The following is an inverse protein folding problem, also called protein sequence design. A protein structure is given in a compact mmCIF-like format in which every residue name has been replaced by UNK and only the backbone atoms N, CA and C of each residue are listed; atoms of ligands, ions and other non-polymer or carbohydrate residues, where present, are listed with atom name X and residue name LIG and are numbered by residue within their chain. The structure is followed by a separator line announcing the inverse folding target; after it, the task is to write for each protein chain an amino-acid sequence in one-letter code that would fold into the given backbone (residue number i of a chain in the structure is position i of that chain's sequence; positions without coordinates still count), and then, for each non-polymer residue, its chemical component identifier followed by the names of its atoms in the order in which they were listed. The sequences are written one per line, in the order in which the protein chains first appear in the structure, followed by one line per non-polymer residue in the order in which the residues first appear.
data_IF_809468321710
#
_entry.id   IF_809468321710
#
_cell.length_a   1.000
_cell.length_b   1.000
_cell.length_c   1.000
_cell.angle_alpha   90.00
_cell.angle_beta   90.00
_cell.angle_gamma   90.00
#
_symmetry.space_group_name_H-M   'P 1'
#
loop_
_entity.id
_entity.type
_entity.pdbx_description
1 polymer ?
#
# COMPACT_ATOMS: atom_id res chain seq x y z
N UNK A 1 1.72 -17.18 -2.40
CA UNK A 1 1.19 -16.78 -3.53
C UNK A 1 1.00 -17.57 -4.75
N UNK A 2 1.13 -17.48 -5.66
CA UNK A 2 1.58 -18.16 -6.82
C UNK A 2 3.30 -18.53 -7.01
N UNK A 3 3.44 -19.96 -7.69
CA UNK A 3 4.97 -19.56 -7.50
C UNK A 3 5.07 -18.81 -8.71
N UNK A 4 6.50 -17.97 -8.55
CA UNK A 4 6.71 -17.22 -10.05
C UNK A 4 7.79 -17.69 -10.40
N UNK A 5 8.00 -18.08 -12.05
CA UNK A 5 9.62 -18.63 -12.43
C UNK A 5 10.33 -17.12 -11.51
N UNK A 6 11.91 -17.87 -11.84
CA UNK A 6 12.75 -17.29 -10.90
C UNK A 6 13.19 -16.00 -11.76
N UNK A 7 12.96 -15.98 -13.05
CA UNK A 7 13.43 -14.36 -14.06
C UNK A 7 12.28 -13.91 -13.40
N UNK A 8 11.02 -14.05 -12.81
CA UNK A 8 10.18 -13.12 -12.60
C UNK A 8 9.81 -12.78 -10.66
N UNK A 9 11.19 -13.46 -10.18
CA UNK A 9 11.06 -12.93 -9.00
C UNK A 9 11.82 -11.12 -8.94
N UNK A 10 11.62 -10.83 -9.74
CA UNK A 10 12.18 -9.23 -9.70
C UNK A 10 11.37 -7.97 -8.69
N UNK A 11 11.98 -7.52 -8.02
CA UNK A 11 11.30 -6.60 -7.17
C UNK A 11 10.34 -5.74 -7.92
N UNK A 12 9.31 -5.67 -7.18
CA UNK A 12 7.98 -5.16 -7.75
C UNK A 12 8.16 -3.16 -8.10
N UNK A 13 8.38 -2.71 -9.15
CA UNK A 13 8.52 -1.33 -8.85
C UNK A 13 7.19 -0.44 -8.45
N UNK A 14 5.79 -0.81 -8.38
CA UNK A 14 4.97 -0.94 -7.71
C UNK A 14 4.26 -1.62 -7.29
N UNK A 15 3.56 -0.99 -6.02
CA UNK A 15 2.47 -2.07 -5.16
C UNK A 15 1.22 -1.32 -4.73
N UNK A 16 0.03 -1.66 -4.91
CA UNK A 16 -1.09 -1.08 -4.75
C UNK A 16 -1.36 -1.74 -3.01
N UNK A 17 -1.72 -1.45 -1.92
CA UNK A 17 -2.13 -1.95 -1.25
C UNK A 17 -2.97 -1.67 -0.69
N UNK A 18 -4.33 -2.64 0.48
CA UNK A 18 -5.14 -2.37 0.35
C UNK A 18 -5.40 -1.55 1.91
N UNK A 19 -5.55 -0.62 2.77
CA UNK A 19 -5.27 -0.37 3.87
C UNK A 19 -6.82 -0.77 5.02
N UNK A 20 -8.49 -0.40 4.43
CA UNK A 20 -8.73 -1.08 4.56
C UNK A 20 -9.45 -2.61 5.17
N UNK A 21 -9.27 -2.41 6.47
CA UNK A 21 -10.13 -3.85 7.33
C UNK A 21 -8.36 -4.81 6.90
N UNK A 22 -7.09 -4.11 6.92
CA UNK A 22 -5.82 -5.15 6.71
C UNK A 22 -5.72 -5.98 7.54
N UNK A 23 -6.05 -5.98 8.94
CA UNK A 23 -6.23 -6.63 10.25
C UNK A 23 -6.64 -8.33 10.20
N UNK A 24 -7.95 -8.27 9.37
CA UNK A 24 -8.59 -9.61 9.05
C UNK A 24 -7.85 -10.23 7.93
N UNK A 25 -6.59 -10.10 7.46
CA UNK A 25 -5.51 -10.73 7.03
C UNK A 25 -4.81 -11.22 7.54
N UNK A 26 -4.66 -12.33 7.57
CA UNK A 26 -3.16 -13.17 8.27
C UNK A 26 -1.42 -13.22 7.55
N UNK A 27 -0.98 -11.99 8.32
CA UNK A 27 0.21 -11.76 7.81
C UNK A 27 0.53 -10.79 6.63
N UNK A 28 -0.86 -9.50 6.69
CA UNK A 28 -0.73 -8.52 5.96
C UNK A 28 -0.41 -7.36 6.46
N UNK A 29 0.24 -6.41 6.26
CA UNK A 29 0.76 -6.20 4.76
C UNK A 29 2.35 -7.32 4.71
N UNK A 30 2.83 -7.83 5.92
CA UNK A 30 4.44 -8.12 5.88
C UNK A 30 4.79 -9.68 5.23
N UNK A 31 3.78 -10.51 4.95
CA UNK A 31 4.58 -12.07 4.01
C UNK A 31 4.34 -11.06 2.34
N UNK A 32 3.04 -10.12 2.38
CA UNK A 32 3.18 -9.70 0.79
C UNK A 32 4.76 -8.87 0.32
N UNK A 33 4.70 -8.37 1.52
CA UNK A 33 5.80 -7.34 1.45
C UNK A 33 7.05 -7.91 1.15
N UNK A 34 7.39 -8.43 2.08
CA UNK A 34 8.77 -9.76 2.37
C UNK A 34 9.11 -10.16 0.98
N UNK A 35 7.72 -10.72 0.27
CA UNK A 35 7.98 -11.52 -0.74
C UNK A 35 8.39 -10.57 -2.08
N UNK A 36 7.59 -9.77 -2.21
CA UNK A 36 7.44 -9.07 -3.33
C UNK A 36 8.28 -7.75 -3.19
N UNK A 37 8.98 -7.18 -2.20
CA UNK A 37 10.14 -6.08 -1.89
C UNK A 37 9.65 -4.65 -2.84
N UNK A 38 8.21 -4.28 -2.70
CA UNK A 38 8.25 -2.94 -3.52
C UNK A 38 9.23 -1.69 -3.21
N UNK A 39 9.53 -1.01 -4.86
CA UNK A 39 10.10 -0.28 -4.95
C UNK A 39 9.14 1.46 -4.57
N UNK A 40 7.80 1.34 -4.72
CA UNK A 40 6.96 2.43 -3.64
C UNK A 40 5.59 1.26 -4.06
N UNK A 41 5.36 2.02 -2.62
CA UNK A 41 3.88 1.05 -2.18
C UNK A 41 2.66 2.44 -2.34
N UNK A 42 1.56 2.50 -2.97
CA UNK A 42 0.69 3.50 -2.66
C UNK A 42 -0.18 2.93 -1.84
N UNK A 43 -0.88 3.25 -1.10
CA UNK A 43 -1.45 3.06 0.47
C UNK A 43 -3.25 3.65 0.17
N UNK A 44 -4.39 2.56 -0.50
CA UNK A 44 -5.70 2.99 -1.00
C UNK A 44 -6.47 2.23 -0.02
N UNK A 45 -7.58 2.92 -0.13
CA UNK A 45 -8.78 2.25 0.57
C UNK A 45 -8.61 2.35 1.94
N UNK A 46 -8.14 3.70 2.59
CA UNK A 46 -8.07 4.32 3.53
C UNK A 46 -9.67 5.21 3.67
N UNK A 47 -10.06 5.39 2.87
CA UNK A 47 -10.39 6.46 3.01
C UNK A 47 -12.49 6.27 3.19
N UNK A 48 -12.83 6.62 4.04
CA UNK A 48 -14.26 6.59 4.42
C UNK A 48 -14.35 7.29 2.96
N UNK A 49 -15.64 6.24 2.05
CA UNK A 49 -16.40 7.07 0.89
C UNK A 49 -17.72 7.47 1.42
N UNK A 50 -18.19 7.07 2.49
CA UNK A 50 -19.41 7.37 2.78
C UNK A 50 -20.03 9.22 3.27
N UNK A 51 -19.18 9.90 3.28
CA UNK A 51 -18.92 11.02 2.81
C UNK A 51 -19.47 11.55 1.79
N UNK A 52 -19.45 11.26 0.69
CA UNK A 52 -20.16 11.99 -0.71
C UNK A 52 -19.10 13.39 -0.95
N UNK A 53 -18.20 13.36 -0.21
CA UNK A 53 -17.88 14.89 -1.14
C UNK A 53 -16.13 14.54 -1.32
N UNK A 54 -15.66 13.88 -2.49
CA UNK A 54 -14.29 14.06 -2.53
C UNK A 54 -13.29 15.00 -2.66
N UNK A 55 -14.04 16.20 -2.59
CA UNK A 55 -13.05 17.87 -2.21
C UNK A 55 -13.29 17.69 -1.37
N UNK A 56 -13.99 17.57 -0.21
CA UNK A 56 -14.00 18.08 1.55
C UNK A 56 -12.92 17.45 2.45
N UNK A 57 -12.35 17.30 3.26
CA UNK A 57 -11.64 16.62 4.26
C UNK A 57 -12.02 15.43 4.58
N UNK A 58 -11.04 14.64 4.14
CA UNK A 58 -11.13 12.74 3.81
C UNK A 58 -10.89 12.64 5.70
N UNK A 59 -11.76 11.71 6.19
CA UNK A 59 -11.64 10.78 6.98
C UNK A 59 -11.70 9.14 6.64
N UNK A 60 -10.52 8.83 7.55
CA UNK A 60 -9.93 7.32 7.71
C UNK A 60 -11.45 6.55 7.57
N UNK A 61 -11.36 4.97 7.37
CA UNK A 61 -12.22 4.18 7.70
C UNK A 61 -11.99 3.90 9.06
N UNK A 62 -13.70 3.86 9.36
CA UNK A 62 -13.70 3.66 10.57
C UNK A 62 -13.25 1.83 11.14
N UNK A 63 -12.69 2.20 12.41
CA UNK A 63 -12.27 0.63 13.12
C UNK A 63 -10.92 0.14 12.01
N UNK A 64 -9.89 1.35 11.45
CA UNK A 64 -9.29 0.98 10.61
C UNK A 64 -7.79 1.64 11.20
N UNK A 65 -6.92 1.08 11.76
CA UNK A 65 -5.59 2.40 12.06
C UNK A 65 -4.87 2.33 10.85
N UNK A 66 -4.82 3.33 10.49
CA UNK A 66 -3.84 3.73 9.26
C UNK A 66 -2.46 3.72 9.64
N UNK A 67 -2.19 4.39 10.81
CA UNK A 67 -0.81 4.53 11.23
C UNK A 67 -0.33 3.03 11.99
N UNK A 68 -1.09 1.88 12.06
CA UNK A 68 -0.59 0.56 12.30
C UNK A 68 -0.52 -0.20 11.13
N UNK A 69 -1.10 0.01 10.09
CA UNK A 69 -0.77 0.00 8.73
C UNK A 69 0.94 0.44 8.27
N UNK A 70 1.23 1.66 8.50
CA UNK A 70 2.21 1.71 7.98
C UNK A 70 3.58 1.65 8.84
N UNK A 71 3.48 1.63 10.25
CA UNK A 71 4.13 0.87 11.02
C UNK A 71 4.37 -0.49 10.42
N UNK A 72 3.81 -0.96 10.19
CA UNK A 72 3.90 -3.05 9.87
C UNK A 72 4.51 -2.90 8.85
N UNK A 73 4.33 -1.84 7.66
CA UNK A 73 4.86 -1.95 6.30
C UNK A 73 6.20 -1.60 6.75
N UNK A 74 6.63 -0.19 7.58
CA UNK A 74 7.46 0.37 7.81
C UNK A 74 8.81 -0.77 8.29
N UNK A 75 8.54 -1.79 8.73
CA UNK A 75 9.16 -2.68 9.44
C UNK A 75 9.95 -3.94 8.28
N UNK A 76 9.11 -4.02 7.40
CA UNK A 76 9.01 -5.03 6.30
C UNK A 76 9.63 -4.64 5.01
N UNK A 77 10.08 -3.24 4.41
CA UNK A 77 10.10 -2.98 3.36
C UNK A 77 11.07 -2.26 3.30
N UNK A 78 12.07 -2.51 1.72
CA UNK A 78 13.14 -2.55 1.93
C UNK A 78 13.89 -0.65 2.20
N UNK A 79 15.14 -0.73 2.75
CA UNK A 79 15.41 0.57 3.40
C UNK A 79 15.34 1.85 2.13
N UNK A 80 15.41 1.35 1.13
CA UNK A 80 15.38 2.35 -0.31
C UNK A 80 14.03 2.47 -0.79
N UNK A 81 12.79 1.83 0.00
CA UNK A 81 11.44 1.68 -0.34
C UNK A 81 10.68 2.85 -0.03
N UNK A 82 9.73 3.36 -0.67
CA UNK A 82 9.21 4.74 -0.61
C UNK A 82 7.37 3.94 -0.51
N UNK A 83 6.48 4.81 0.65
CA UNK A 83 4.99 4.60 0.61
C UNK A 83 4.66 6.18 0.36
N UNK A 84 3.31 6.24 0.12
CA UNK A 84 2.18 7.36 -0.96
C UNK A 84 1.01 6.48 -0.16
N UNK A 85 0.42 7.94 0.90
CA UNK A 85 -0.92 7.80 1.55
C UNK A 85 -1.31 9.09 0.97
N UNK A 86 -1.73 8.99 -0.83
CA UNK A 86 -2.49 9.88 -1.90
C UNK A 86 -3.65 10.73 -1.13
N UNK A 87 -3.78 11.69 -1.48
CA UNK A 87 -5.59 12.65 -1.16
C UNK A 87 -6.07 11.86 -2.52
N UNK A 88 -7.79 12.07 -1.95
CA UNK A 88 -8.44 12.12 -3.28
C UNK A 88 -8.32 12.56 -4.27
N UNK A 89 -8.54 12.15 -5.47
CA UNK A 89 -8.48 12.45 -6.78
C UNK A 89 -6.28 12.81 -6.81
N UNK A 90 -5.76 12.78 -6.44
CA UNK A 90 -4.43 12.62 -6.54
C UNK A 90 -4.11 12.00 -8.15
N UNK A 91 -3.40 12.52 -8.74
CA UNK A 91 -2.24 12.13 -9.78
C UNK A 91 -0.95 12.00 -9.18
N UNK A 92 -0.16 10.71 -9.62
CA UNK A 92 0.87 10.27 -9.49
C UNK A 92 1.99 9.98 -10.73
N UNK A 93 2.88 10.57 -10.73
CA UNK A 93 3.62 9.98 -11.79
C UNK A 93 4.57 9.40 -11.36
N UNK A 94 5.40 7.78 -12.06
CA UNK A 94 6.08 7.45 -11.62
C UNK A 94 7.05 7.12 -13.12
N UNK A 95 8.87 7.09 -12.19
CA UNK A 95 9.43 7.13 -13.81
C UNK A 95 9.07 5.60 -14.64
N UNK A 96 9.35 5.37 -15.48
CA UNK A 96 9.44 4.19 -16.04
C UNK A 96 11.08 3.86 -16.35
N UNK A 97 11.71 2.71 -15.74
CA UNK A 97 13.25 2.81 -16.03
C UNK A 97 13.31 2.02 -17.05
N UNK A 98 14.19 2.21 -17.57
CA UNK A 98 14.72 1.69 -19.11
C UNK A 98 15.83 0.98 -18.99
#
# INVERSE_FOLDING_TARGET
MPELAAVDERRVDLAFHCVGAFEQVDNYPEGLVTDIQPRNSILGHWEDFFGNDPAGDQQGIRLTSIENFIQRLETVQADDAKWYLPDTLAVMQFPVSQ
#
